data_IF_673226831470
#
_entry.id   IF_673226831470
#
_cell.length_a   1.000
_cell.length_b   1.000
_cell.length_c   1.000
_cell.angle_alpha   90.00
_cell.angle_beta   90.00
_cell.angle_gamma   90.00
#
_symmetry.space_group_name_H-M   'P 1'
#
loop_
_entity.id
_entity.type
_entity.pdbx_description
1 polymer ?
#
# COMPACT_ATOMS: atom_id res chain seq x y z
N UNK A 1 11.24 13.52 21.59
CA UNK A 1 11.96 13.46 19.99
C UNK A 1 12.83 12.38 19.59
N UNK A 2 12.83 12.64 18.14
CA UNK A 2 13.58 11.48 17.52
C UNK A 2 15.19 11.87 18.14
N UNK A 3 15.55 10.51 18.10
CA UNK A 3 17.11 10.62 18.25
C UNK A 3 17.57 9.96 16.97
N UNK A 4 18.95 10.89 16.27
CA UNK A 4 19.32 10.25 15.21
C UNK A 4 21.10 9.74 16.04
N UNK A 5 21.40 8.41 15.06
CA UNK A 5 22.61 8.08 15.68
C UNK A 5 23.20 7.70 13.94
N UNK A 6 24.38 8.11 13.94
CA UNK A 6 25.09 7.80 12.63
C UNK A 6 26.48 6.57 12.55
N UNK A 7 26.26 5.78 12.06
CA UNK A 7 26.90 4.15 11.46
C UNK A 7 28.18 4.43 10.69
N UNK A 8 28.99 4.08 10.90
CA UNK A 8 29.94 3.43 9.72
C UNK A 8 29.81 2.09 9.09
N UNK A 9 29.70 1.48 7.63
CA UNK A 9 30.03 0.14 7.88
C UNK A 9 31.22 -0.21 7.70
N UNK A 10 31.99 -1.56 7.02
CA UNK A 10 33.36 -2.23 6.75
C UNK A 10 33.64 -1.47 5.82
N UNK A 11 32.63 -0.73 4.35
CA UNK A 11 33.26 -0.28 3.43
C UNK A 11 33.40 0.97 3.30
N UNK A 12 33.50 1.38 4.86
CA UNK A 12 33.51 3.42 4.48
C UNK A 12 32.35 4.09 4.39
N UNK A 13 30.98 3.68 4.42
CA UNK A 13 29.90 4.47 4.42
C UNK A 13 29.01 4.59 5.83
N UNK A 14 28.36 5.72 5.54
CA UNK A 14 27.91 5.96 6.41
C UNK A 14 26.32 5.55 6.80
N UNK A 15 25.62 5.61 7.52
CA UNK A 15 24.49 5.41 7.44
C UNK A 15 23.67 6.06 9.07
N UNK A 16 22.52 6.66 8.52
CA UNK A 16 21.76 7.10 10.23
C UNK A 16 20.58 6.49 10.33
N UNK A 17 20.39 6.06 11.72
CA UNK A 17 19.48 5.71 12.16
C UNK A 17 18.73 6.56 13.30
N UNK A 18 17.33 6.40 12.64
CA UNK A 18 16.52 7.51 13.27
C UNK A 18 15.39 6.49 14.34
N UNK A 19 15.81 7.02 15.50
CA UNK A 19 15.08 6.04 16.84
C UNK A 19 14.23 6.97 17.60
N UNK A 20 12.85 6.43 17.78
CA UNK A 20 11.99 6.90 18.96
C UNK A 20 12.52 7.19 20.31
N UNK A 21 11.67 7.76 21.43
CA UNK A 21 12.10 7.90 22.45
C UNK A 21 11.93 6.26 23.40
N UNK A 22 11.67 5.54 22.95
CA UNK A 22 11.36 4.34 23.39
C UNK A 22 12.81 3.71 22.69
N UNK A 23 13.75 4.02 21.68
CA UNK A 23 14.73 3.78 21.11
C UNK A 23 14.12 2.45 20.00
N UNK A 24 13.31 2.33 19.97
CA UNK A 24 12.65 1.68 18.03
C UNK A 24 13.35 2.13 16.98
N UNK A 25 14.39 1.89 16.21
CA UNK A 25 14.33 2.08 15.23
C UNK A 25 13.33 2.04 13.94
N UNK A 26 12.89 3.47 13.84
CA UNK A 26 11.74 3.35 12.90
C UNK A 26 12.54 3.69 11.11
N UNK A 27 13.29 4.61 11.21
CA UNK A 27 13.83 4.43 10.14
C UNK A 27 15.33 4.41 10.03
N UNK A 28 15.93 3.94 9.02
CA UNK A 28 17.38 3.74 8.42
C UNK A 28 18.16 4.98 7.03
N UNK A 29 18.34 5.08 6.94
CA UNK A 29 18.98 6.64 5.97
C UNK A 29 19.44 5.62 4.39
N UNK A 30 20.07 6.06 3.60
CA UNK A 30 20.38 5.03 2.41
C UNK A 30 21.88 4.93 2.89
N UNK A 31 23.25 4.49 2.39
CA UNK A 31 24.09 4.16 2.67
C UNK A 31 24.85 5.22 1.76
N UNK A 32 25.37 6.71 2.45
CA UNK A 32 26.33 7.22 1.97
C UNK A 32 28.20 7.60 2.05
N UNK A 33 28.96 7.82 0.94
CA UNK A 33 30.14 8.39 1.28
C UNK A 33 30.82 9.27 2.42
N UNK A 34 29.55 10.12 2.79
CA UNK A 34 30.17 10.74 3.70
C UNK A 34 28.68 11.19 4.90
N UNK A 35 29.30 11.28 6.54
CA UNK A 35 28.37 11.38 7.62
C UNK A 35 27.34 12.41 7.04
N UNK A 36 28.05 13.51 6.67
CA UNK A 36 26.85 14.73 6.31
C UNK A 36 26.10 14.27 5.32
N UNK A 37 25.92 13.61 4.43
CA UNK A 37 24.71 13.23 3.42
C UNK A 37 23.90 12.14 4.35
N UNK A 38 24.36 11.42 5.16
CA UNK A 38 23.51 10.30 5.93
C UNK A 38 22.90 11.22 7.29
N UNK A 39 23.71 12.62 7.62
CA UNK A 39 22.67 13.54 8.77
C UNK A 39 21.38 13.89 7.92
N UNK A 40 21.87 14.56 7.04
CA UNK A 40 21.05 15.80 6.16
C UNK A 40 19.79 14.34 5.71
N UNK A 41 20.05 13.36 5.09
CA UNK A 41 18.83 12.15 4.77
C UNK A 41 18.12 12.21 5.83
N UNK A 42 18.75 11.78 6.71
CA UNK A 42 17.94 11.30 7.90
C UNK A 42 16.92 12.58 8.88
N UNK A 43 17.61 13.98 8.47
CA UNK A 43 17.07 15.06 9.06
C UNK A 43 15.76 15.82 8.11
N UNK A 44 15.86 15.11 6.91
CA UNK A 44 14.62 15.35 5.83
C UNK A 44 13.69 14.09 5.94
N UNK A 45 14.28 13.18 6.18
CA UNK A 45 13.41 12.52 6.42
C UNK A 45 12.06 12.36 7.71
N UNK A 46 12.95 13.16 8.96
CA UNK A 46 12.29 13.67 10.30
C UNK A 46 11.40 14.60 10.05
N UNK A 47 12.24 15.68 9.16
CA UNK A 47 11.20 16.82 9.22
C UNK A 47 9.81 16.58 8.43
N UNK A 48 10.22 15.71 6.93
CA UNK A 48 9.11 15.19 6.05
C UNK A 48 7.84 14.31 7.35
N UNK A 49 8.27 12.98 8.00
CA UNK A 49 7.52 12.40 8.96
C UNK A 49 6.71 13.05 9.56
N UNK A 50 7.19 14.13 10.60
CA UNK A 50 6.60 15.28 11.63
C UNK A 50 5.53 15.82 10.44
N UNK A 51 5.72 16.56 9.64
CA UNK A 51 4.66 17.10 8.61
C UNK A 51 3.90 16.60 7.88
N UNK A 52 4.00 14.88 7.49
CA UNK A 52 3.62 14.48 6.78
C UNK A 52 1.67 14.07 6.99
N UNK A 53 1.42 14.21 8.17
CA UNK A 53 -0.50 14.43 8.87
C UNK A 53 -0.24 15.32 8.80
N UNK A 54 0.07 16.48 8.95
CA UNK A 54 -0.28 18.19 9.14
C UNK A 54 -0.43 18.55 7.32
N UNK A 55 -0.22 17.78 6.22
CA UNK A 55 -0.22 18.21 4.97
C UNK A 55 0.58 19.13 4.53
N UNK A 56 1.80 19.38 5.54
CA UNK A 56 2.17 20.50 4.71
C UNK A 56 3.88 20.40 3.72
N UNK A 57 3.82 19.19 4.04
CA UNK A 57 5.10 18.03 2.60
C UNK A 57 4.41 17.52 1.77
N UNK A 58 4.93 17.44 0.38
CA UNK A 58 4.78 16.49 -0.49
C UNK A 58 5.42 15.23 -0.46
N UNK A 59 3.77 14.29 -0.33
CA UNK A 59 4.34 12.82 -0.81
C UNK A 59 3.65 12.13 -1.59
N UNK A 60 4.56 11.34 -2.28
CA UNK A 60 4.51 10.17 -3.53
C UNK A 60 3.12 9.25 -2.42
N UNK A 61 2.18 9.16 -3.21
CA UNK A 61 0.99 7.94 -2.99
C UNK A 61 1.16 6.81 -3.62
N UNK A 62 0.82 5.66 -2.99
CA UNK A 62 0.61 4.29 -4.03
C UNK A 62 -0.72 3.73 -3.01
N UNK A 63 -2.20 4.17 -3.81
CA UNK A 63 -3.41 3.56 -3.39
C UNK A 63 -3.75 2.15 -3.83
N UNK A 64 -4.03 1.25 -2.94
CA UNK A 64 -4.37 -0.05 -3.70
C UNK A 64 -6.06 -0.02 -3.97
N UNK A 65 -6.90 0.07 -5.10
CA UNK A 65 -7.95 0.19 -4.94
C UNK A 65 -8.70 -1.70 -5.31
N UNK A 66 -8.99 -2.71 -4.03
CA UNK A 66 -9.71 -3.53 -4.11
C UNK A 66 -11.19 -3.35 -4.42
N UNK A 67 -11.88 -3.71 -5.81
CA UNK A 67 -13.24 -3.77 -5.92
C UNK A 67 -13.74 -4.77 -4.96
N UNK A 68 -15.17 -4.74 -4.78
CA UNK A 68 -16.23 -5.23 -3.95
C UNK A 68 -15.85 -7.08 -4.63
N UNK A 69 -16.14 -7.01 -5.96
CA UNK A 69 -16.22 -7.82 -6.55
C UNK A 69 -15.47 -8.68 -7.21
N UNK A 70 -14.20 -8.57 -6.49
CA UNK A 70 -12.87 -8.96 -6.86
C UNK A 70 -12.71 -10.45 -6.33
N UNK A 71 -12.74 -11.22 -6.98
CA UNK A 71 -12.77 -12.98 -6.20
C UNK A 71 -11.31 -13.28 -6.06
N UNK A 72 -10.61 -12.54 -5.34
CA UNK A 72 -8.98 -13.34 -5.28
C UNK A 72 -8.28 -13.36 -6.59
N UNK A 73 -7.03 -13.49 -6.51
CA UNK A 73 -5.79 -13.90 -7.72
C UNK A 73 -6.13 -14.94 -8.10
N UNK A 74 -6.08 -15.44 -9.68
CA UNK A 74 -5.87 -16.66 -9.87
C UNK A 74 -4.81 -17.86 -9.35
N UNK A 75 -5.13 -18.82 -9.69
CA UNK A 75 -4.58 -20.09 -8.52
C UNK A 75 -2.76 -19.82 -9.69
N UNK A 76 -1.94 -19.68 -8.66
CA UNK A 76 0.00 -19.38 -9.05
C UNK A 76 0.10 -18.37 -9.59
N UNK A 77 -0.83 -17.21 -9.09
CA UNK A 77 -0.83 -16.07 -9.78
C UNK A 77 -0.20 -15.05 -7.98
N UNK A 78 0.20 -13.98 -8.54
CA UNK A 78 0.90 -13.11 -7.46
C UNK A 78 -0.71 -12.70 -6.51
N UNK A 79 -0.49 -12.39 -5.15
CA UNK A 79 -1.98 -12.23 -4.56
C UNK A 79 -2.43 -10.79 -4.93
N UNK A 80 -1.81 -9.97 -5.53
CA UNK A 80 -2.20 -8.81 -5.73
C UNK A 80 -2.60 -8.18 -7.73
N UNK A 81 -3.20 -9.80 -7.84
CA UNK A 81 -3.34 -10.08 -9.04
C UNK A 81 -4.74 -9.89 -9.73
N UNK A 82 -4.60 -8.80 -10.63
CA UNK A 82 -6.51 -8.11 -10.77
C UNK A 82 -7.14 -6.70 -10.41
N UNK A 83 -6.01 -6.83 -9.41
CA UNK A 83 -5.87 -5.61 -8.58
C UNK A 83 -5.31 -4.20 -9.09
N UNK A 84 -5.41 -2.88 -8.86
CA UNK A 84 -4.82 -1.53 -9.62
C UNK A 84 -4.49 -0.71 -8.36
N UNK A 85 -3.31 -0.08 -8.57
CA UNK A 85 -2.76 0.54 -7.63
C UNK A 85 -2.82 2.29 -7.94
N UNK A 86 -3.29 3.22 -7.28
CA UNK A 86 -3.02 4.33 -8.20
C UNK A 86 -1.46 5.26 -7.63
N UNK A 87 -0.68 5.58 -8.25
CA UNK A 87 0.17 6.74 -8.01
C UNK A 87 0.66 7.67 -8.56
N UNK A 88 0.52 8.63 -7.41
CA UNK A 88 0.38 10.16 -7.59
C UNK A 88 0.78 10.60 -6.28
N UNK A 89 1.04 12.30 -5.97
CA UNK A 89 1.13 12.85 -5.35
C UNK A 89 -0.03 13.38 -4.73
N UNK A 90 0.34 14.09 -3.23
CA UNK A 90 -0.30 14.88 -2.78
C UNK A 90 0.61 15.45 -1.94
N UNK A 91 0.29 16.81 -1.04
CA UNK A 91 0.48 17.15 0.39
C UNK A 91 -0.68 16.60 1.37
N UNK A 92 -2.08 15.83 1.29
CA UNK A 92 -2.75 15.85 2.18
C UNK A 92 -3.50 14.18 1.94
N UNK A 93 -2.41 13.17 2.46
CA UNK A 93 -3.22 11.84 2.02
C UNK A 93 -5.00 11.35 1.88
N UNK A 94 -5.26 11.86 3.67
CA UNK A 94 -6.68 11.76 4.40
C UNK A 94 -7.69 12.41 2.83
N UNK A 95 -7.45 13.40 2.81
CA UNK A 95 -7.97 14.35 1.70
C UNK A 95 -8.23 13.20 0.73
N UNK A 96 -7.11 13.33 0.19
CA UNK A 96 -7.14 12.87 -0.99
C UNK A 96 -7.50 11.23 -1.51
N UNK A 97 -7.53 10.27 -0.39
CA UNK A 97 -8.13 9.44 -0.41
C UNK A 97 -9.68 10.16 0.01
N UNK A 98 -10.26 10.40 0.42
CA UNK A 98 -11.60 11.15 0.49
C UNK A 98 -12.37 11.04 -0.66
N UNK A 99 -11.32 12.27 -1.83
CA UNK A 99 -11.51 12.88 -3.19
C UNK A 99 -11.79 11.30 -3.90
N UNK A 100 -11.16 10.16 -3.76
CA UNK A 100 -11.11 9.50 -4.52
C UNK A 100 -12.22 8.27 -4.14
N UNK A 101 -12.55 8.16 -3.42
CA UNK A 101 -13.79 7.29 -2.58
C UNK A 101 -15.39 7.72 -3.51
N UNK A 102 -15.50 9.10 -3.86
CA UNK A 102 -16.80 9.28 -4.68
C UNK A 102 -16.75 8.72 -5.82
N UNK A 103 -15.49 7.98 -6.45
CA UNK A 103 -15.44 8.02 -7.91
C UNK A 103 -14.85 5.77 -7.73
N UNK A 104 -14.82 5.43 -6.92
CA UNK A 104 -14.35 4.39 -7.09
C UNK A 104 -15.90 3.58 -5.88
N UNK A 105 -15.62 2.32 -6.56
CA UNK A 105 -17.12 1.01 -5.61
C UNK A 105 -15.87 0.21 -5.04
N UNK A 106 -15.91 0.40 -4.00
CA UNK A 106 -14.66 -0.62 -3.49
C UNK A 106 -13.59 -0.07 -2.36
N UNK A 107 -12.86 -0.85 -1.63
CA UNK A 107 -11.74 0.01 -0.45
C UNK A 107 -10.65 0.25 -1.39
N UNK A 108 -10.41 1.72 -1.09
CA UNK A 108 -9.23 2.29 -1.28
C UNK A 108 -8.41 2.24 0.16
N UNK A 109 -7.01 1.63 0.37
CA UNK A 109 -6.14 1.02 0.90
C UNK A 109 -4.98 2.43 0.69
N UNK A 110 -4.66 3.06 1.65
CA UNK A 110 -3.07 3.42 1.27
C UNK A 110 -1.97 2.67 1.40
N UNK A 111 -1.21 2.16 1.01
CA UNK A 111 -0.12 1.00 0.69
C UNK A 111 1.21 1.50 1.01
N UNK A 112 1.30 2.61 0.60
CA UNK A 112 2.57 3.05 1.01
C UNK A 112 2.91 4.84 0.51
N UNK A 113 3.61 5.54 1.58
CA UNK A 113 4.20 7.01 0.93
C UNK A 113 5.58 7.54 0.56
N UNK A 114 6.27 7.94 -0.13
CA UNK A 114 8.11 8.33 -0.09
C UNK A 114 7.48 9.64 -0.35
N UNK A 115 8.69 10.32 0.70
CA UNK A 115 8.75 12.21 0.47
C UNK A 115 9.08 12.10 -1.23
N UNK A 116 8.20 13.57 -1.75
CA UNK A 116 8.40 13.68 -3.14
C UNK A 116 7.57 14.57 -3.91
N UNK A 117 8.15 15.03 -4.40
CA UNK A 117 7.00 15.75 -5.37
C UNK A 117 7.12 15.50 -6.91
N UNK A 118 6.98 16.31 -7.95
CA UNK A 118 6.36 16.04 -9.42
C UNK A 118 7.38 15.45 -9.63
N UNK A 119 9.01 15.51 -10.00
CA UNK A 119 9.50 14.96 -10.20
C UNK A 119 10.02 13.42 -10.06
N UNK A 120 10.14 12.75 -8.71
CA UNK A 120 9.72 11.90 -8.59
C UNK A 120 8.42 10.83 -8.77
N UNK A 121 7.46 11.49 -8.67
CA UNK A 121 6.06 11.13 -9.39
C UNK A 121 6.40 10.66 -10.78
N UNK A 122 6.73 11.61 -12.05
CA UNK A 122 7.17 11.14 -13.22
C UNK A 122 8.21 10.21 -12.99
N UNK A 123 9.34 10.36 -12.54
CA UNK A 123 9.81 9.05 -12.33
C UNK A 123 9.33 7.73 -12.12
N UNK A 124 8.67 7.62 -11.42
CA UNK A 124 7.78 6.58 -10.62
C UNK A 124 6.20 5.84 -11.81
N UNK A 125 5.86 7.06 -12.72
CA UNK A 125 5.25 6.66 -13.73
C UNK A 125 5.96 6.35 -15.32
N UNK A 126 7.31 6.52 -14.70
CA UNK A 126 7.90 6.10 -16.21
C UNK A 126 8.57 4.95 -15.65
N UNK A 127 8.68 4.81 -14.15
CA UNK A 127 9.21 3.09 -14.03
C UNK A 127 8.50 2.07 -14.57
N UNK A 128 7.11 1.96 -14.18
CA UNK A 128 5.61 1.08 -14.16
C UNK A 128 4.60 1.56 -15.42
N UNK A 129 5.71 2.27 -16.17
CA UNK A 129 4.93 2.67 -17.12
C UNK A 129 4.32 1.50 -18.20
N UNK A 130 4.84 0.42 -18.69
CA UNK A 130 4.41 -1.10 -19.10
C UNK A 130 2.78 -1.38 -18.01
N UNK A 131 2.88 -1.16 -16.68
CA UNK A 131 1.69 -1.73 -15.94
C UNK A 131 0.85 -0.94 -15.87
N UNK A 132 0.78 0.24 -16.25
CA UNK A 132 0.00 1.68 -16.92
C UNK A 132 -1.84 1.31 -17.26
N UNK A 133 -2.98 1.43 -16.93
CA UNK A 133 -3.87 1.14 -17.86
C UNK A 133 -4.74 2.08 -17.70
N UNK A 134 -4.66 2.89 -16.87
CA UNK A 134 -5.80 3.87 -17.37
C UNK A 134 -5.27 5.69 -16.33
N UNK A 135 -5.11 6.39 -17.21
CA UNK A 135 -4.31 7.60 -16.19
C UNK A 135 -3.36 7.31 -15.42
N UNK A 136 -3.50 7.67 -14.06
CA UNK A 136 -2.68 6.84 -13.28
C UNK A 136 -3.03 5.91 -12.43
N UNK A 137 -3.48 4.83 -13.01
CA UNK A 137 -3.84 3.57 -12.13
C UNK A 137 -2.97 2.30 -13.49
N UNK A 138 -2.35 2.10 -12.22
CA UNK A 138 -1.38 0.78 -12.38
C UNK A 138 -1.67 -1.00 -12.01
N UNK A 139 -1.47 -1.57 -13.20
CA UNK A 139 -1.84 -3.24 -12.33
C UNK A 139 -0.64 -3.03 -11.46
N UNK A 140 -1.41 -4.00 -10.64
CA UNK A 140 -0.19 -4.76 -9.10
C UNK A 140 0.59 -5.83 -10.04
N UNK A 141 1.53 -5.58 -10.66
CA UNK A 141 2.58 -6.41 -10.86
C UNK A 141 3.81 -6.74 -10.08
N UNK A 142 4.17 -8.28 -10.11
CA UNK A 142 5.34 -7.95 -9.05
C UNK A 142 6.31 -7.12 -8.78
N UNK A 143 6.70 -6.85 -10.16
CA UNK A 143 7.60 -5.50 -9.67
C UNK A 143 6.64 -4.61 -9.12
N UNK A 144 5.90 -3.96 -9.26
CA UNK A 144 5.02 -2.39 -8.84
C UNK A 144 4.91 -2.98 -6.96
N UNK A 145 4.38 -3.88 -6.83
CA UNK A 145 4.05 -4.54 -5.74
C UNK A 145 5.15 -4.72 -5.04
N UNK A 146 6.92 -5.58 -5.46
CA UNK A 146 7.57 -5.46 -4.59
C UNK A 146 8.16 -4.21 -4.25
N UNK A 147 8.61 -3.15 -5.24
CA UNK A 147 8.43 -1.50 -4.99
C UNK A 147 7.83 -1.28 -3.86
N UNK A 148 6.37 -0.87 -4.06
CA UNK A 148 5.62 -0.40 -2.75
C UNK A 148 6.11 -1.67 -1.66
N UNK A 149 5.94 -2.44 -1.58
CA UNK A 149 6.18 -2.89 0.31
C UNK A 149 7.98 -2.41 0.54
N UNK A 150 8.67 -2.30 -0.78
CA UNK A 150 10.19 -1.25 0.24
C UNK A 150 10.07 -0.33 0.33
N UNK A 151 9.14 0.32 -0.68
CA UNK A 151 8.80 1.91 0.08
C UNK A 151 8.05 1.90 1.15
N UNK A 152 7.45 1.35 1.73
CA UNK A 152 6.38 1.11 3.18
C UNK A 152 7.60 0.33 4.31
N UNK A 153 8.27 -0.54 3.94
CA UNK A 153 9.53 -1.26 4.23
C UNK A 153 10.44 -0.10 5.23
N UNK A 154 10.89 0.73 3.78
CA UNK A 154 11.87 1.53 3.91
C UNK A 154 11.48 2.76 4.39
N UNK A 155 10.20 3.63 4.84
CA UNK A 155 9.88 4.87 5.02
C UNK A 155 8.87 4.52 6.50
N UNK A 156 8.49 3.36 6.75
CA UNK A 156 7.44 2.86 7.42
C UNK A 156 6.54 3.81 8.14
N UNK A 157 5.76 4.90 6.94
CA UNK A 157 4.89 5.74 7.17
C UNK A 157 3.58 5.18 6.56
N UNK A 158 2.91 4.83 7.37
CA UNK A 158 1.44 4.41 7.15
C UNK A 158 0.43 4.39 7.92
N UNK A 159 -0.93 4.72 7.81
CA UNK A 159 -1.68 5.27 8.96
C UNK A 159 -1.79 3.46 9.50
N UNK A 160 -2.13 3.50 10.99
CA UNK A 160 -2.36 2.01 11.49
C UNK A 160 -3.68 1.42 11.06
N UNK A 161 -4.67 2.18 10.82
CA UNK A 161 -6.21 1.65 10.25
C UNK A 161 -5.92 0.88 9.26
N UNK A 162 -4.59 1.48 7.71
CA UNK A 162 -4.61 1.27 6.71
C UNK A 162 -3.96 -0.33 6.70
N UNK A 163 -2.71 -0.33 7.42
CA UNK A 163 -1.90 -1.16 8.00
C UNK A 163 -2.88 -2.37 8.46
N UNK A 164 -3.69 -2.60 9.37
CA UNK A 164 -4.81 -3.06 9.58
C UNK A 164 -5.51 -3.81 8.24
N UNK A 165 -5.87 -2.95 7.27
CA UNK A 165 -6.60 -3.42 6.28
C UNK A 165 -6.00 -4.11 5.27
N UNK A 166 -4.53 -3.73 4.92
CA UNK A 166 -4.07 -4.71 4.34
C UNK A 166 -3.73 -6.08 4.94
N UNK A 167 -3.52 -6.46 5.87
CA UNK A 167 -3.83 -7.88 6.83
C UNK A 167 -4.55 -8.17 6.86
N UNK A 168 -5.79 -7.52 6.78
CA UNK A 168 -7.19 -8.15 6.20
C UNK A 168 -7.25 -8.59 4.70
N UNK A 169 -6.50 -7.88 4.09
CA UNK A 169 -7.05 -8.01 2.74
C UNK A 169 -5.96 -9.48 2.33
N UNK A 170 -4.66 -9.82 3.06
CA UNK A 170 -3.78 -10.72 3.07
C UNK A 170 -5.04 -11.88 3.54
N UNK A 171 -5.44 -11.88 4.91
CA UNK A 171 -6.34 -13.17 5.36
C UNK A 171 -7.61 -13.31 4.03
N UNK A 172 -8.11 -11.93 3.46
CA UNK A 172 -9.27 -12.43 2.34
C UNK A 172 -8.44 -13.05 1.04
N UNK A 173 -7.56 -12.89 0.79
CA UNK A 173 -6.61 -13.83 -0.43
C UNK A 173 -6.71 -14.91 0.21
N UNK A 174 -6.31 -15.27 1.12
CA UNK A 174 -5.82 -16.71 1.52
C UNK A 174 -7.19 -17.57 1.38
N UNK A 175 -8.21 -17.00 2.15
CA UNK A 175 -9.47 -17.50 2.23
C UNK A 175 -10.01 -17.93 1.12
N UNK A 176 -9.93 -16.77 0.01
CA UNK A 176 -10.03 -16.79 -1.59
C UNK A 176 -9.70 -17.93 -2.41
N UNK A 177 -8.10 -18.23 -1.92
CA UNK A 177 -7.12 -18.91 -2.47
C UNK A 177 -7.73 -20.61 -2.05
N UNK A 178 -8.18 -20.66 -1.20
CA UNK A 178 -8.18 -21.92 -0.45
C UNK A 178 -9.83 -22.66 -1.08
N UNK A 179 -10.70 -21.20 -1.11
CA UNK A 179 -12.21 -21.74 -1.86
C UNK A 179 -11.39 -21.85 -2.96
N UNK A 180 -10.66 -21.33 -3.71
CA UNK A 180 -10.27 -22.06 -5.59
C UNK A 180 -9.85 -23.27 -5.29
N UNK A 181 -9.03 -23.04 -4.57
CA UNK A 181 -8.34 -24.92 -4.46
C UNK A 181 -9.70 -26.14 -3.75
N UNK A 182 -10.65 -25.37 -2.96
CA UNK A 182 -11.71 -26.56 -2.63
C UNK A 182 -12.60 -26.57 -3.48
N UNK A 183 -12.75 -25.46 -4.15
CA UNK A 183 -14.25 -25.49 -5.21
C UNK A 183 -13.90 -25.67 -6.45
N UNK A 184 -12.27 -25.66 -6.64
CA UNK A 184 -12.75 -25.64 -8.43
C UNK A 184 -12.58 -24.66 -9.28
N UNK A 185 -13.02 -23.53 -8.50
CA UNK A 185 -13.71 -22.06 -9.30
C UNK A 185 -13.42 -20.94 -8.89
N UNK A 186 -13.55 -19.79 -9.35
CA UNK A 186 -13.48 -18.54 -8.72
C UNK A 186 -14.85 -18.50 -8.37
N UNK A 187 -15.10 -18.02 -7.10
CA UNK A 187 -16.03 -17.49 -6.33
C UNK A 187 -16.69 -16.51 -6.68
N UNK A 188 -18.27 -16.24 -7.17
CA UNK A 188 -18.84 -15.31 -7.55
C UNK A 188 -18.86 -14.44 -5.77
N UNK A 189 -18.84 -13.14 -6.50
CA UNK A 189 -18.92 -12.17 -5.23
C UNK A 189 -20.02 -11.49 -5.23
N UNK A 190 -21.03 -11.46 -6.11
CA UNK A 190 -22.72 -11.03 -6.19
C UNK A 190 -23.52 -11.77 -5.93
N UNK A 191 -24.06 -11.50 -4.93
CA UNK A 191 -25.66 -12.25 -4.55
C UNK A 191 -26.20 -11.69 -6.03
N UNK A 192 -26.90 -13.25 -6.47
CA UNK A 192 -27.45 -13.36 -7.53
C UNK A 192 -29.13 -12.69 -7.16
N UNK A 193 -29.40 -12.05 -8.33
CA UNK A 193 -31.13 -11.66 -8.28
C UNK A 193 -32.07 -12.93 -8.17
N UNK A 194 -32.74 -12.70 -7.33
CA UNK A 194 -33.98 -13.69 -6.95
C UNK A 194 -34.78 -13.73 -7.97
N UNK A 195 -34.92 -13.07 -9.33
CA UNK A 195 -35.74 -13.09 -10.18
C UNK A 195 -34.68 -13.39 -11.63
N UNK A 196 -33.32 -14.03 -11.09
CA UNK A 196 -32.45 -14.75 -12.49
C UNK A 196 -31.96 -16.19 -12.14
N UNK A 197 -32.21 -17.28 -12.86
CA UNK A 197 -31.37 -18.35 -12.72
C UNK A 197 -29.16 -17.94 -12.18
N UNK A 198 -29.34 -18.65 -11.51
CA UNK A 198 -28.27 -18.62 -10.85
C UNK A 198 -27.00 -19.56 -11.65
N UNK A 199 -26.26 -19.10 -12.22
CA UNK A 199 -25.25 -19.42 -13.31
C UNK A 199 -23.54 -19.98 -12.68
N UNK A 200 -23.44 -19.27 -11.59
CA UNK A 200 -22.53 -19.77 -10.96
C UNK A 200 -22.09 -20.92 -10.11
N UNK A 201 -20.50 -21.10 -9.30
CA UNK A 201 -20.32 -22.35 -8.76
C UNK A 201 -20.12 -22.42 -7.67
N UNK A 202 -20.32 -21.00 -6.73
CA UNK A 202 -19.87 -21.07 -5.85
C UNK A 202 -20.29 -19.41 -5.10
N UNK A 203 -21.10 -19.11 -4.52
CA UNK A 203 -21.31 -17.49 -3.97
C UNK A 203 -20.45 -18.02 -2.31
N UNK A 204 -19.75 -16.87 -2.06
CA UNK A 204 -18.98 -15.93 -0.90
C UNK A 204 -19.42 -14.43 -1.16
N UNK A 205 -20.38 -14.45 0.29
CA UNK A 205 -20.00 -12.90 0.79
C UNK A 205 -19.09 -12.70 1.68
N UNK A 206 -17.83 -12.32 1.46
CA UNK A 206 -17.02 -11.78 2.84
C UNK A 206 -16.53 -9.70 2.67
N UNK A 207 -17.20 -9.39 1.87
CA UNK A 207 -17.27 -7.84 1.89
C UNK A 207 -18.54 -7.54 2.98
N UNK A 208 -19.23 -8.02 3.29
CA UNK A 208 -20.33 -7.67 4.02
C UNK A 208 -21.24 -9.11 5.03
N UNK A 209 -20.21 -9.56 6.24
CA UNK A 209 -20.65 -10.60 6.75
C UNK A 209 -21.64 -10.10 7.67
N UNK A 210 -22.93 -9.47 7.23
CA UNK A 210 -23.88 -9.74 8.22
C UNK A 210 -23.83 -10.72 9.93
N UNK A 211 -23.45 -11.38 9.36
CA UNK A 211 -22.79 -12.93 10.77
C UNK A 211 -22.05 -12.71 11.28
N UNK A 212 -20.74 -11.12 10.90
CA UNK A 212 -19.88 -10.57 11.89
C UNK A 212 -20.54 -9.97 13.04
N UNK A 213 -21.37 -9.14 12.48
CA UNK A 213 -22.10 -7.94 13.89
C UNK A 213 -22.79 -9.26 15.10
N UNK A 214 -21.56 -9.62 15.98
CA UNK A 214 -21.82 -9.77 17.24
C UNK A 214 -22.87 -8.29 17.92
N UNK A 215 -24.32 -9.29 18.85
CA UNK A 215 -25.12 -8.80 19.17
C UNK A 215 -25.08 -7.80 19.88
N UNK A 216 -25.06 -6.71 20.16
CA UNK A 216 -25.65 -5.60 20.64
C UNK A 216 -26.58 -5.37 21.74
#
# INVERSE_FOLDING_TARGET
MFKTEIKSDDSAHYFGEVSDPELEIFYSTHKYPTQEQATEDARKWIYWFQNCPSGTVESIYYILAVPETWAGPPTGAHPYSGLQVKIGRTKNILRRLQNLRTGTSGQLIIHALEPGGFELERIRHKMFESDRRQGEWFACSPALTQHIFAIWSHYKVLPREHQYIILKLQERIDILRRVRAVFGGSPDMINPSLNEPWLGNVFIDLVNPSWIQDEK
#
